data_IF_194373756740
#
_entry.id   IF_194373756740
#
_cell.length_a   1.000
_cell.length_b   1.000
_cell.length_c   1.000
_cell.angle_alpha   90.00
_cell.angle_beta   90.00
_cell.angle_gamma   90.00
#
_symmetry.space_group_name_H-M   'P 1'
#
loop_
_entity.id
_entity.type
_entity.pdbx_description
1 polymer ?
#
# COMPACT_ATOMS: atom_id res chain seq x y z
N UNK A 1 7.09 -3.27 11.34
CA UNK A 1 5.73 -3.34 10.55
C UNK A 1 6.29 -3.27 8.86
N UNK A 2 6.32 -4.24 8.09
CA UNK A 2 5.99 -4.25 6.54
C UNK A 2 5.01 -4.06 5.67
N UNK A 3 4.53 -3.09 4.61
CA UNK A 3 3.65 -4.02 3.54
C UNK A 3 4.04 -3.72 2.44
N UNK A 4 3.50 -4.66 1.16
CA UNK A 4 4.22 -4.82 -0.04
C UNK A 4 3.39 -4.74 -1.27
N UNK A 5 3.71 -3.84 -1.89
CA UNK A 5 2.79 -3.43 -3.33
C UNK A 5 2.68 -4.63 -3.78
N UNK A 6 1.26 -5.10 -4.65
CA UNK A 6 1.68 -6.41 -5.96
C UNK A 6 2.87 -6.21 -7.07
N UNK A 7 2.37 -5.03 -7.09
CA UNK A 7 3.64 -4.98 -8.51
C UNK A 7 5.30 -5.51 -8.19
N UNK A 8 4.99 -5.07 -6.90
CA UNK A 8 6.48 -5.36 -6.34
C UNK A 8 7.01 -7.05 -5.86
N UNK A 9 5.64 -7.89 -5.60
CA UNK A 9 5.55 -9.51 -5.33
C UNK A 9 6.67 -10.05 -6.92
N UNK A 10 6.51 -9.59 -8.41
CA UNK A 10 6.88 -9.63 -9.84
C UNK A 10 8.11 -8.96 -9.67
N UNK A 11 8.18 -7.41 -9.91
CA UNK A 11 9.25 -6.95 -10.50
C UNK A 11 10.66 -6.88 -9.55
N UNK A 12 10.92 -7.49 -8.56
CA UNK A 12 12.03 -8.19 -7.56
C UNK A 12 12.64 -9.27 -8.10
N UNK A 13 12.18 -10.03 -8.16
CA UNK A 13 12.61 -11.14 -9.38
C UNK A 13 13.84 -11.05 -10.35
N UNK A 14 13.18 -10.03 -11.09
CA UNK A 14 14.16 -9.83 -12.06
C UNK A 14 15.54 -9.24 -11.93
N UNK A 15 15.97 -8.77 -10.62
CA UNK A 15 17.18 -8.42 -10.16
C UNK A 15 18.07 -9.80 -9.31
N UNK A 16 17.26 -10.78 -9.50
CA UNK A 16 18.03 -12.01 -8.87
C UNK A 16 18.32 -13.32 -9.81
N UNK A 17 17.39 -12.93 -11.11
CA UNK A 17 17.65 -14.33 -11.82
C UNK A 17 16.72 -15.49 -11.06
N UNK A 18 15.52 -15.10 -10.51
CA UNK A 18 14.59 -15.93 -10.29
C UNK A 18 13.76 -16.77 -11.29
N UNK A 19 13.25 -17.81 -11.13
CA UNK A 19 12.60 -18.56 -12.20
C UNK A 19 11.37 -18.46 -11.60
N UNK A 20 10.59 -18.44 -12.47
CA UNK A 20 9.19 -18.45 -11.95
C UNK A 20 8.73 -19.24 -11.03
N UNK A 21 8.72 -20.20 -10.87
CA UNK A 21 8.73 -21.21 -9.74
C UNK A 21 9.53 -21.04 -7.95
N UNK A 22 10.58 -19.93 -8.46
CA UNK A 22 11.32 -19.15 -6.71
C UNK A 22 10.46 -17.72 -6.76
N UNK A 23 9.87 -17.60 -7.89
CA UNK A 23 9.52 -15.70 -7.28
C UNK A 23 8.01 -15.70 -6.84
N UNK A 24 8.26 -16.30 -5.94
CA UNK A 24 7.03 -16.79 -5.15
C UNK A 24 6.75 -15.13 -4.28
N UNK A 25 5.92 -15.22 -3.77
CA UNK A 25 5.16 -13.97 -2.93
C UNK A 25 5.18 -14.71 -1.49
N UNK A 26 5.91 -16.05 -1.37
CA UNK A 26 6.09 -16.46 -0.07
C UNK A 26 7.69 -16.41 0.27
N UNK A 27 8.10 -16.15 -1.22
CA UNK A 27 10.15 -16.30 -0.72
C UNK A 27 10.04 -15.07 -0.47
N UNK A 28 9.14 -13.93 -0.73
CA UNK A 28 9.21 -11.99 -0.96
C UNK A 28 9.11 -11.99 0.63
N UNK A 29 8.22 -12.66 1.21
CA UNK A 29 7.88 -12.78 2.50
C UNK A 29 9.02 -13.22 3.74
N UNK A 30 9.77 -14.29 3.10
CA UNK A 30 11.08 -14.49 4.04
C UNK A 30 11.90 -13.96 4.08
N UNK A 31 12.50 -13.07 2.63
CA UNK A 31 13.55 -12.11 2.60
C UNK A 31 12.87 -11.18 3.38
N UNK A 32 12.35 -10.85 3.50
CA UNK A 32 11.42 -9.35 4.12
C UNK A 32 11.41 -9.90 6.20
N UNK A 33 11.39 -11.26 6.20
CA UNK A 33 11.87 -11.46 7.69
C UNK A 33 12.83 -11.64 7.96
N UNK A 34 13.78 -11.96 6.69
CA UNK A 34 15.80 -12.21 6.84
C UNK A 34 16.42 -10.82 7.02
N UNK A 35 15.08 -10.03 6.43
CA UNK A 35 15.71 -8.14 6.76
C UNK A 35 15.43 -7.61 8.14
N UNK A 36 14.71 -8.68 8.78
CA UNK A 36 14.47 -8.27 10.53
C UNK A 36 12.64 -7.70 10.59
N UNK A 37 12.01 -7.82 9.31
CA UNK A 37 10.68 -7.64 9.85
C UNK A 37 10.38 -8.36 10.24
N UNK A 38 9.67 -7.70 11.78
CA UNK A 38 8.82 -8.67 12.07
C UNK A 38 7.63 -9.28 11.77
N UNK A 39 6.68 -8.37 10.96
CA UNK A 39 5.32 -8.83 10.21
C UNK A 39 5.33 -8.27 9.15
N UNK A 40 5.02 -9.11 7.86
CA UNK A 40 4.96 -9.17 6.68
C UNK A 40 3.37 -8.97 6.21
N UNK A 41 3.11 -8.05 5.29
CA UNK A 41 2.01 -7.86 5.26
C UNK A 41 1.51 -7.33 3.61
N UNK A 42 0.47 -7.87 2.91
CA UNK A 42 0.17 -7.95 1.67
C UNK A 42 -0.88 -6.31 1.88
N UNK A 43 -0.25 -5.11 0.83
CA UNK A 43 -1.15 -4.26 0.31
C UNK A 43 -2.49 -4.49 -0.08
N UNK A 44 -2.43 -5.94 -0.50
CA UNK A 44 -4.08 -5.93 -1.33
C UNK A 44 -5.24 -6.36 -0.34
N UNK A 45 -5.06 -6.47 1.10
CA UNK A 45 -6.06 -6.28 2.21
C UNK A 45 -6.20 -4.71 2.44
N UNK A 46 -5.14 -3.38 2.30
CA UNK A 46 -5.80 -2.54 2.01
C UNK A 46 -6.28 -1.75 0.83
N UNK A 47 -6.21 -2.32 -0.69
CA UNK A 47 -6.60 -2.22 -1.66
C UNK A 47 -8.34 -2.53 -1.64
N UNK A 48 -8.43 -3.88 -0.92
CA UNK A 48 -10.08 -4.15 -0.16
C UNK A 48 -10.50 -3.39 0.38
N UNK A 49 -9.67 -2.45 1.57
CA UNK A 49 -10.26 -1.21 2.24
C UNK A 49 -10.72 -0.15 1.38
N UNK A 50 -9.79 0.06 0.37
CA UNK A 50 -9.96 1.92 -0.01
C UNK A 50 -11.46 1.61 -1.31
N UNK A 51 -11.42 0.13 -2.12
CA UNK A 51 -12.58 -0.50 -2.56
C UNK A 51 -14.03 0.07 -1.77
N UNK A 52 -14.10 -0.38 -0.50
CA UNK A 52 -15.06 -0.22 0.59
C UNK A 52 -15.02 1.66 0.74
N UNK A 53 -14.32 2.09 1.02
CA UNK A 53 -14.48 3.77 1.16
C UNK A 53 -14.34 4.48 -0.01
N UNK A 54 -14.24 3.74 -1.13
CA UNK A 54 -14.39 4.68 -2.17
C UNK A 54 -15.78 4.35 -2.76
N UNK A 55 -16.13 2.89 -2.85
CA UNK A 55 -17.20 2.72 -3.09
C UNK A 55 -18.54 3.69 -2.69
N UNK A 56 -18.40 3.57 -1.08
CA UNK A 56 -19.42 4.34 -0.46
C UNK A 56 -19.23 5.37 -0.73
N UNK A 57 -18.44 6.25 -0.61
CA UNK A 57 -18.34 7.76 -0.66
C UNK A 57 -19.04 7.96 -2.62
N UNK A 58 -18.74 7.10 -3.89
CA UNK A 58 -19.55 6.65 -4.58
C UNK A 58 -20.84 6.71 -4.53
N UNK A 59 -21.32 6.04 -3.88
CA UNK A 59 -23.04 5.87 -3.37
C UNK A 59 -23.35 7.14 -2.90
N UNK A 60 -22.57 7.59 -1.86
CA UNK A 60 -23.30 8.42 -1.11
C UNK A 60 -23.14 10.25 -2.19
N UNK A 61 -22.23 10.22 -3.00
CA UNK A 61 -22.33 10.91 -3.95
C UNK A 61 -22.97 11.31 -4.87
N UNK A 62 -23.28 9.69 -5.30
CA UNK A 62 -24.49 9.83 -6.51
C UNK A 62 -26.11 9.16 -6.45
N UNK A 63 -26.38 9.15 -4.52
CA UNK A 63 -27.27 9.71 -4.02
C UNK A 63 -27.91 11.38 -4.07
N UNK A 64 -26.73 11.81 -3.75
CA UNK A 64 -26.95 13.13 -3.23
C UNK A 64 -26.32 13.80 -4.61
N UNK A 65 -26.59 13.31 -6.23
CA UNK A 65 -25.71 14.00 -7.27
C UNK A 65 -25.48 15.45 -7.62
N UNK A 66 -27.30 15.91 -6.97
CA UNK A 66 -26.63 17.63 -7.22
C UNK A 66 -26.29 18.64 -6.41
N UNK A 67 -25.90 17.96 -5.03
CA UNK A 67 -24.88 18.50 -4.26
C UNK A 67 -23.28 18.11 -4.27
N UNK A 68 -23.42 17.55 -5.36
CA UNK A 68 -21.79 16.86 -5.43
C UNK A 68 -21.43 17.46 -7.29
N UNK A 69 -19.75 17.33 -7.12
CA UNK A 69 -19.36 17.67 -8.41
C UNK A 69 -18.90 16.61 -8.93
N UNK A 70 -19.16 16.68 -10.65
CA UNK A 70 -18.97 14.94 -11.33
C UNK A 70 -17.72 15.60 -12.13
N UNK A 71 -17.69 15.06 -12.83
CA UNK A 71 -17.29 13.64 -12.52
C UNK A 71 -16.50 13.06 -11.37
N UNK A 72 -16.63 12.41 -10.86
CA UNK A 72 -15.71 11.84 -9.69
C UNK A 72 -14.61 11.17 -9.85
N UNK A 73 -13.28 11.84 -9.35
CA UNK A 73 -11.83 10.49 -9.75
C UNK A 73 -11.93 10.13 -8.86
N UNK A 74 -11.26 9.25 -8.77
CA UNK A 74 -10.11 8.39 -8.03
C UNK A 74 -8.58 9.20 -7.12
N UNK A 75 -8.30 8.57 -6.35
CA UNK A 75 -7.30 9.86 -5.54
C UNK A 75 -6.12 8.76 -4.71
N UNK A 76 -6.20 7.40 -5.05
CA UNK A 76 -5.18 6.31 -4.54
C UNK A 76 -3.80 6.78 -5.62
N UNK A 77 -3.77 7.43 -6.33
CA UNK A 77 -2.28 7.46 -7.55
C UNK A 77 -1.63 9.10 -7.20
N UNK A 78 -1.11 8.90 -5.86
CA UNK A 78 -0.51 10.31 -5.67
C UNK A 78 -0.22 11.27 -6.93
N UNK A 79 0.13 10.90 -7.77
CA UNK A 79 1.00 11.34 -8.56
C UNK A 79 0.00 11.81 -9.62
N UNK A 80 -0.83 11.14 -9.91
CA UNK A 80 -2.36 11.92 -10.54
C UNK A 80 -2.86 12.91 -9.59
N UNK A 81 -2.95 12.41 -8.56
CA UNK A 81 -3.25 14.18 -7.66
C UNK A 81 -2.38 15.11 -7.56
N UNK A 82 -1.60 15.09 -7.82
CA UNK A 82 -0.91 16.12 -8.16
C UNK A 82 -0.60 16.84 -9.57
N UNK A 83 -1.10 15.85 -9.95
CA UNK A 83 -0.81 16.55 -11.94
C UNK A 83 -2.63 17.11 -11.76
N UNK A 84 -3.47 16.57 -11.67
CA UNK A 84 -4.64 17.21 -11.19
C UNK A 84 -4.39 18.45 -10.20
N UNK A 85 -4.35 19.04 -8.97
CA UNK A 85 -3.75 19.93 -8.64
C UNK A 85 -3.12 21.06 -8.77
N UNK A 86 -2.09 20.60 -9.66
CA UNK A 86 -1.32 21.42 -10.69
C UNK A 86 -1.78 22.21 -12.17
N UNK A 87 -2.40 21.18 -12.56
CA UNK A 87 -2.39 21.61 -13.53
C UNK A 87 -4.49 21.72 -14.39
N UNK A 88 -4.51 21.42 -13.40
CA UNK A 88 -6.44 21.34 -13.36
C UNK A 88 -7.01 21.71 -12.11
N UNK A 89 -6.76 22.46 -11.31
CA UNK A 89 -7.08 22.89 -10.24
C UNK A 89 -8.56 22.60 -10.21
N UNK A 90 -9.48 23.09 -11.09
CA UNK A 90 -10.76 23.44 -10.86
C UNK A 90 -11.62 22.19 -10.46
N UNK A 91 -10.60 21.14 -10.96
CA UNK A 91 -10.85 19.55 -10.44
C UNK A 91 -11.02 19.13 -9.36
N UNK A 92 -9.95 19.68 -8.54
CA UNK A 92 -9.99 19.31 -7.17
C UNK A 92 -10.20 18.41 -6.23
N UNK A 93 -11.51 19.24 -6.52
CA UNK A 93 -13.05 18.98 -5.38
C UNK A 93 -13.46 17.65 -6.06
N UNK A 94 -13.41 17.14 -7.20
CA UNK A 94 -13.88 16.13 -8.04
C UNK A 94 -12.54 14.66 -7.23
N UNK A 95 -11.95 15.32 -6.57
CA UNK A 95 -10.65 13.60 -6.18
C UNK A 95 -11.90 12.83 -4.94
N UNK A 96 -11.67 11.91 -4.73
CA UNK A 96 -11.74 10.93 -4.14
C UNK A 96 -11.12 12.02 -2.40
N UNK A 97 -11.95 11.61 -1.53
CA UNK A 97 -11.29 11.80 -0.39
C UNK A 97 -10.59 10.75 0.38
N UNK A 98 -11.01 9.47 0.27
CA UNK A 98 -10.42 8.23 0.51
C UNK A 98 -8.57 8.12 0.50
N UNK A 99 -7.74 7.65 1.52
CA UNK A 99 -6.78 7.24 1.78
C UNK A 99 -6.36 6.37 0.47
N UNK A 100 -5.38 6.48 0.11
CA UNK A 100 -4.61 5.11 -1.14
C UNK A 100 -4.93 4.05 -0.34
N UNK A 101 -4.78 2.71 -0.92
CA UNK A 101 -4.35 1.61 0.25
C UNK A 101 -3.16 1.39 0.51
N UNK A 102 -1.83 2.35 0.26
CA UNK A 102 -0.67 2.57 1.33
C UNK A 102 -0.68 2.92 2.21
N UNK A 103 -1.54 4.36 2.64
CA UNK A 103 -1.94 4.96 3.75
C UNK A 103 -3.16 4.34 4.77
N UNK A 104 -3.95 3.86 4.02
CA UNK A 104 -5.43 3.11 4.95
C UNK A 104 -4.37 2.08 5.58
N UNK A 105 -3.28 1.26 4.92
CA UNK A 105 -2.55 -0.17 5.53
C UNK A 105 -2.21 0.69 6.85
N UNK A 106 -1.03 1.56 6.50
CA UNK A 106 -0.62 2.39 7.71
C UNK A 106 -1.82 2.50 9.11
N UNK A 107 -2.73 3.69 9.18
CA UNK A 107 -3.47 3.78 9.74
C UNK A 107 -4.27 2.39 10.49
N UNK A 108 -4.34 1.49 9.35
CA UNK A 108 -5.15 -0.11 10.60
C UNK A 108 -4.10 -0.68 11.03
N UNK A 109 -2.76 -0.63 10.51
CA UNK A 109 -1.56 -1.15 11.15
C UNK A 109 -1.49 -0.38 12.67
N UNK A 110 -1.73 0.69 12.71
CA UNK A 110 -1.23 1.51 14.13
C UNK A 110 -2.74 2.37 14.65
N UNK A 111 -3.67 1.39 14.23
CA UNK A 111 -4.95 1.77 15.49
C UNK A 111 -5.05 -0.01 15.43
N UNK A 112 -6.28 -0.45 14.64
CA UNK A 112 -6.64 -1.77 15.18
C UNK A 112 -5.22 -3.13 15.18
N UNK A 113 -4.34 -2.69 14.40
CA UNK A 113 -3.39 -3.85 14.44
C UNK A 113 -2.66 -3.79 15.73
N UNK A 114 -2.08 -2.73 15.81
CA UNK A 114 -1.50 -2.10 17.24
C UNK A 114 -1.76 -2.54 18.10
N UNK A 115 -3.65 -2.44 18.38
CA UNK A 115 -4.26 -2.97 19.48
C UNK A 115 -4.11 -4.27 19.45
N UNK A 116 -4.51 -5.50 18.61
CA UNK A 116 -4.41 -6.40 18.17
C UNK A 116 -3.52 -7.29 19.25
N UNK A 117 -2.22 -7.01 19.11
CA UNK A 117 -1.11 -7.46 19.28
C UNK A 117 -0.70 -6.41 20.96
N UNK A 118 -1.12 -5.39 21.14
CA UNK A 118 -1.14 -5.00 22.48
C UNK A 118 0.16 -3.99 22.27
N UNK A 119 0.47 -3.51 21.26
CA UNK A 119 1.83 -2.48 21.25
C UNK A 119 1.30 -1.11 21.17
N UNK A 120 1.47 -0.17 21.29
CA UNK A 120 2.35 0.98 22.08
C UNK A 120 1.71 2.00 19.85
N UNK A 121 1.24 2.07 19.32
CA UNK A 121 1.06 2.92 18.14
C UNK A 121 2.29 3.86 17.67
N UNK A 122 2.70 4.25 18.86
CA UNK A 122 4.20 5.37 18.77
C UNK A 122 5.56 4.42 18.74
N UNK A 123 4.63 2.91 19.36
CA UNK A 123 6.10 1.98 19.19
C UNK A 123 6.40 1.41 17.74
N UNK A 124 4.97 1.13 17.01
CA UNK A 124 5.13 0.86 15.70
C UNK A 124 5.76 1.43 14.77
N UNK A 125 6.32 1.04 13.52
CA UNK A 125 7.35 1.42 12.57
C UNK A 125 6.33 0.92 11.46
N UNK A 126 5.80 1.50 10.53
CA UNK A 126 5.81 0.99 9.07
C UNK A 126 6.30 1.32 8.33
N UNK A 127 6.45 0.19 7.37
CA UNK A 127 7.14 0.43 6.38
C UNK A 127 6.31 0.02 5.24
N UNK A 128 6.45 0.73 3.93
CA UNK A 128 6.17 0.04 2.38
C UNK A 128 6.86 -0.04 1.41
N UNK A 129 6.75 -0.70 0.83
CA UNK A 129 7.76 -1.11 -0.51
C UNK A 129 6.55 -0.89 -1.73
N UNK A 130 6.80 -0.14 -2.19
CA UNK A 130 6.29 0.47 -3.42
C UNK A 130 7.01 0.48 -4.98
N UNK A 131 6.16 0.66 -5.88
CA UNK A 131 6.81 0.37 -7.15
C UNK A 131 7.11 2.17 -7.57
N UNK A 132 6.36 2.70 -6.88
CA UNK A 132 6.64 4.17 -7.30
C UNK A 132 7.21 5.39 -6.20
N UNK A 133 8.04 5.84 -6.68
CA UNK A 133 8.79 7.08 -5.96
C UNK A 133 7.68 8.25 -5.77
N UNK A 134 6.10 8.17 -5.76
CA UNK A 134 5.29 9.86 -5.47
C UNK A 134 4.71 9.09 -4.59
N UNK A 135 4.39 7.47 -4.15
CA UNK A 135 4.32 6.92 -2.64
C UNK A 135 5.01 7.35 -1.37
N UNK A 136 6.44 7.82 -1.74
CA UNK A 136 7.47 8.73 -0.80
C UNK A 136 6.53 9.99 -0.25
N UNK A 137 6.83 11.12 -1.29
CA UNK A 137 5.79 12.42 -1.44
C UNK A 137 4.64 12.38 -0.88
N UNK A 138 3.77 10.97 -1.43
CA UNK A 138 2.48 10.71 -0.55
C UNK A 138 2.74 10.60 0.76
N UNK A 139 3.33 10.03 1.88
CA UNK A 139 3.84 9.88 3.04
C UNK A 139 3.79 11.23 3.81
N UNK A 140 4.89 12.30 3.40
CA UNK A 140 5.14 13.28 3.84
C UNK A 140 3.45 14.33 3.90
N UNK A 141 3.19 13.80 3.42
CA UNK A 141 1.39 14.89 3.52
C UNK A 141 1.15 15.30 4.58
N UNK A 142 1.15 15.94 5.15
CA UNK A 142 0.37 16.41 6.48
C UNK A 142 -1.12 15.81 6.47
N UNK A 143 -1.62 15.37 6.16
CA UNK A 143 -3.00 14.66 6.11
C UNK A 143 -2.80 13.41 6.53
N UNK A 144 -1.69 12.50 5.90
CA UNK A 144 -0.98 11.18 6.17
C UNK A 144 -1.15 10.90 7.40
N UNK A 145 -1.84 11.08 8.34
CA UNK A 145 -1.73 10.77 9.65
C UNK A 145 -2.28 9.92 9.74
N UNK A 146 -2.10 8.88 11.11
CA UNK A 146 -3.23 7.95 12.36
C UNK A 146 -3.81 9.10 13.23
N UNK A 147 -4.82 8.29 13.96
CA UNK A 147 -5.64 8.50 15.32
C UNK A 147 -4.82 9.30 16.27
N UNK A 148 -3.05 9.04 16.50
CA UNK A 148 -2.52 9.82 17.19
C UNK A 148 -1.85 11.15 16.96
N UNK A 149 -1.72 11.17 15.63
CA UNK A 149 -0.99 12.61 14.72
C UNK A 149 0.17 12.12 14.45
N UNK A 150 0.65 10.64 14.07
CA UNK A 150 1.78 10.15 13.81
C UNK A 150 1.64 10.05 12.36
N UNK A 151 2.68 9.48 11.58
CA UNK A 151 2.70 9.68 10.05
C UNK A 151 1.90 7.86 10.21
N UNK A 152 0.91 7.75 8.82
CA UNK A 152 0.42 6.67 8.87
C UNK A 152 1.41 5.56 8.72
N UNK A 153 2.70 5.44 7.15
CA UNK A 153 3.71 5.30 7.10
C UNK A 153 4.82 6.22 6.82
N UNK A 154 5.78 5.42 8.04
CA UNK A 154 6.88 6.00 8.30
C UNK A 154 7.89 6.18 7.76
N UNK A 155 8.13 5.22 6.43
CA UNK A 155 8.78 5.21 5.46
C UNK A 155 8.48 4.25 4.11
N UNK A 156 8.92 4.48 2.85
CA UNK A 156 8.34 4.00 1.67
C UNK A 156 9.98 3.65 1.23
N UNK A 157 10.08 2.96 0.46
CA UNK A 157 11.01 2.21 -0.31
C UNK A 157 10.68 1.93 -1.49
N UNK A 158 11.52 2.04 -2.13
CA UNK A 158 11.27 1.17 -3.70
C UNK A 158 11.81 0.01 -4.12
N UNK A 159 10.94 -0.73 -5.00
CA UNK A 159 11.61 -2.04 -5.12
C UNK A 159 13.13 -2.22 -5.47
N UNK A 160 13.50 -1.11 -6.05
CA UNK A 160 15.57 -1.19 -6.61
C UNK A 160 15.89 -0.93 -4.99
N UNK A 161 15.33 0.13 -4.21
CA UNK A 161 15.74 -0.02 -2.62
C UNK A 161 15.86 -0.80 -2.02
N UNK A 162 14.60 -1.97 -2.17
CA UNK A 162 14.55 -3.10 -1.43
C UNK A 162 15.82 -4.42 -1.96
N UNK A 163 15.67 -4.68 -3.38
CA UNK A 163 17.02 -5.45 -4.04
C UNK A 163 18.28 -5.24 -3.34
N UNK A 164 18.53 -3.37 -3.00
CA UNK A 164 20.07 -3.51 -2.82
C UNK A 164 19.99 -3.59 -1.10
N UNK A 165 18.83 -3.43 -0.48
CA UNK A 165 18.86 -4.07 1.35
C UNK A 165 18.86 -5.66 1.10
N UNK A 166 18.49 -6.19 0.29
CA UNK A 166 18.80 -7.85 0.20
C UNK A 166 19.85 -8.24 -0.25
N UNK A 167 20.64 -7.33 -1.43
CA UNK A 167 22.36 -7.96 -1.26
C UNK A 167 23.27 -7.15 -0.64
N UNK A 168 22.71 -6.24 0.19
CA UNK A 168 23.68 -5.85 0.93
C UNK A 168 23.65 -6.69 2.54
N UNK A 169 22.65 -7.24 2.42
CA UNK A 169 22.46 -8.30 3.70
C UNK A 169 23.07 -10.10 2.93
N UNK A 170 23.36 -9.84 1.77
CA UNK A 170 23.88 -11.34 1.39
C UNK A 170 22.72 -12.21 1.29
N UNK A 171 21.20 -11.74 1.39
CA UNK A 171 20.34 -12.63 1.18
C UNK A 171 20.37 -13.23 -0.12
N UNK A 172 20.21 -14.27 -0.08
CA UNK A 172 19.60 -15.10 -1.58
C UNK A 172 18.60 -15.43 -1.54
N UNK A 173 17.68 -15.06 -2.02
CA UNK A 173 16.16 -15.06 -2.73
C UNK A 173 16.07 -16.75 -2.79
N UNK A 174 16.98 -17.53 -4.10
CA UNK A 174 16.93 -18.69 -3.89
C UNK A 174 17.29 -19.75 -3.41
N UNK A 175 17.71 -19.52 -2.18
CA UNK A 175 17.92 -20.40 -0.99
C UNK A 175 16.90 -20.29 0.29
N UNK A 176 16.04 -19.11 0.05
CA UNK A 176 14.73 -19.63 1.08
C UNK A 176 13.75 -20.01 0.71
N UNK A 177 12.83 -20.70 1.74
CA UNK A 177 11.78 -21.39 2.20
C UNK A 177 10.42 -20.48 2.19
N UNK A 178 9.68 -20.32 1.23
CA UNK A 178 8.49 -19.90 1.53
C UNK A 178 7.87 -19.68 2.94
N UNK A 179 7.65 -18.52 3.58
CA UNK A 179 6.35 -18.11 4.49
C UNK A 179 4.78 -17.38 3.66
N UNK A 180 4.04 -17.35 4.79
CA UNK A 180 2.65 -16.86 4.40
C UNK A 180 2.94 -15.19 4.55
N UNK A 181 2.19 -14.10 4.08
CA UNK A 181 2.24 -13.37 4.78
C UNK A 181 1.18 -13.43 6.29
N UNK A 182 1.66 -12.35 6.75
CA UNK A 182 0.94 -12.54 8.39
C UNK A 182 -0.50 -11.94 7.94
N UNK A 183 -1.46 -12.80 8.79
CA UNK A 183 -3.13 -12.53 9.55
C UNK A 183 -3.08 -11.68 10.77
N UNK A 184 -4.47 -10.50 10.53
CA UNK A 184 -5.25 -10.59 9.32
C UNK A 184 -5.05 -9.76 8.10
N UNK A 185 -3.90 -8.87 8.33
CA UNK A 185 -3.94 -7.86 7.13
C UNK A 185 -3.00 -8.54 5.74
N UNK A 186 -3.02 -9.96 5.67
CA UNK A 186 -1.95 -9.87 4.79
C UNK A 186 -2.65 -11.10 3.36
N UNK A 187 -4.64 -10.80 3.78
CA UNK A 187 -4.91 -11.65 2.83
C UNK A 187 -6.07 -10.55 2.09
N UNK A 188 -6.17 -10.46 0.97
CA UNK A 188 -6.64 -9.59 0.15
C UNK A 188 -7.95 -10.42 -0.88
N UNK A 189 -9.00 -10.12 -1.15
CA UNK A 189 -9.82 -10.53 -1.76
C UNK A 189 -9.82 -10.80 -3.51
N UNK A 190 -10.43 -11.09 -4.46
CA UNK A 190 -10.54 -11.00 -5.77
C UNK A 190 -10.73 -9.46 -6.51
N UNK A 191 -11.21 -8.60 -5.36
CA UNK A 191 -11.21 -6.89 -5.84
C UNK A 191 -10.30 -6.70 -5.63
N UNK A 192 -9.64 -6.72 -4.47
CA UNK A 192 -7.93 -6.26 -4.61
C UNK A 192 -7.01 -6.58 -5.96
N UNK A 193 -7.26 -7.78 -6.03
CA UNK A 193 -6.60 -8.50 -7.23
C UNK A 193 -7.10 -7.45 -8.67
N UNK A 194 -8.10 -7.24 -8.85
CA UNK A 194 -9.14 -6.77 -10.16
C UNK A 194 -8.16 -4.96 -10.01
N UNK A 195 -8.35 -4.18 -9.05
CA UNK A 195 -8.13 -2.79 -8.49
C UNK A 195 -6.54 -3.31 -9.37
N UNK A 196 -5.36 -3.58 -8.74
CA UNK A 196 -4.15 -3.78 -9.24
C UNK A 196 -3.78 -3.96 -10.76
N UNK A 197 -5.08 -4.47 -11.29
CA UNK A 197 -4.91 -4.70 -12.85
C UNK A 197 -5.35 -3.61 -13.82
N UNK A 198 -6.60 -3.43 -13.72
CA UNK A 198 -7.33 -2.41 -14.04
C UNK A 198 -7.00 -1.00 -13.79
N UNK A 199 -6.34 -0.54 -12.97
CA UNK A 199 -6.01 0.96 -12.82
C UNK A 199 -6.83 1.93 -11.84
N UNK A 200 -7.54 1.13 -11.23
CA UNK A 200 -8.89 1.78 -10.53
C UNK A 200 -9.76 1.40 -9.82
N UNK A 201 -10.48 1.71 -8.49
CA UNK A 201 -11.91 1.28 -7.82
C UNK A 201 -13.12 1.09 -8.90
N UNK A 202 -12.91 2.82 -10.16
CA UNK A 202 -14.00 2.75 -10.83
C UNK A 202 -14.29 1.61 -12.17
N UNK A 203 -13.18 0.63 -12.28
CA UNK A 203 -13.16 -0.17 -13.59
C UNK A 203 -13.88 -1.60 -12.56
#
# INVERSE_FOLDING_TARGET
>A
VVQVAPAVRSAWTEYFGLTPEQATPGVLASALRQLGFQYVFDTNFSADLTIMEEGSEFIERFTHRDAHTWPMFTSCCPGWVRFVKGQFPQFAKNLSTAKSPQQMFGAIAKSYFAEKIGVDPKNMRVISVMPCTSKKAEAELPTMRDACGDPDVDVVITTRELVRMLRCSMIDPAALEESSFDSPLGTGTGAAVIFGATGGVMD
#
